data_IF_398310009734
#
_entry.id   IF_398310009734
#
_cell.length_a   1.000
_cell.length_b   1.000
_cell.length_c   1.000
_cell.angle_alpha   90.00
_cell.angle_beta   90.00
_cell.angle_gamma   90.00
#
_symmetry.space_group_name_H-M   'P 1'
#
loop_
_entity.id
_entity.type
_entity.pdbx_description
1 polymer ?
#
# COMPACT_ATOMS: atom_id res chain seq x y z
N UNK A 1 34.47 2.57 1.54
CA UNK A 1 34.81 1.89 0.19
C UNK A 1 34.26 3.03 -0.36
N UNK A 2 35.33 3.77 -1.47
CA UNK A 2 34.74 4.92 -1.73
C UNK A 2 33.46 4.60 -2.92
N UNK A 3 32.17 5.61 -3.11
CA UNK A 3 31.42 5.89 -3.57
C UNK A 3 32.27 6.38 -5.20
N UNK A 4 31.77 5.50 -6.01
CA UNK A 4 32.34 5.60 -7.29
C UNK A 4 30.98 5.95 -7.95
N UNK A 5 30.96 7.37 -7.87
CA UNK A 5 29.61 7.69 -8.52
C UNK A 5 29.47 7.86 -9.66
N UNK A 6 28.44 6.60 -10.38
CA UNK A 6 28.10 6.23 -11.72
C UNK A 6 28.74 7.80 -12.55
N UNK A 7 29.38 7.52 -13.82
CA UNK A 7 29.77 8.47 -14.57
C UNK A 7 28.85 8.61 -15.71
N UNK A 8 28.56 9.63 -16.31
CA UNK A 8 27.09 10.27 -17.30
C UNK A 8 27.02 9.52 -18.13
N UNK A 9 28.63 8.90 -18.76
CA UNK A 9 28.94 7.63 -20.02
C UNK A 9 28.59 6.69 -19.26
N UNK A 10 28.58 6.24 -18.35
CA UNK A 10 28.22 4.86 -18.16
C UNK A 10 26.40 4.38 -17.82
N UNK A 11 26.28 5.63 -17.49
CA UNK A 11 24.53 5.92 -17.29
C UNK A 11 23.90 6.08 -18.83
N UNK A 12 24.60 6.39 -19.51
CA UNK A 12 24.35 6.18 -21.01
C UNK A 12 24.29 4.88 -21.95
N UNK A 13 25.65 4.38 -21.36
CA UNK A 13 25.73 2.67 -21.98
C UNK A 13 24.81 1.93 -21.26
N UNK A 14 24.77 2.05 -19.87
CA UNK A 14 23.91 1.15 -19.53
C UNK A 14 22.22 1.20 -19.96
N UNK A 15 22.05 2.83 -20.15
CA UNK A 15 20.85 2.69 -20.96
C UNK A 15 20.52 2.18 -22.28
N UNK A 16 21.95 2.22 -22.80
CA UNK A 16 21.93 1.28 -24.54
C UNK A 16 21.89 0.06 -24.40
N UNK A 17 22.27 -0.41 -23.24
CA UNK A 17 22.44 -2.19 -22.69
C UNK A 17 20.82 -2.39 -22.39
N UNK A 18 20.09 -1.28 -21.83
CA UNK A 18 18.66 -2.00 -21.00
C UNK A 18 18.10 -2.15 -22.85
N UNK A 19 17.94 -1.00 -23.20
CA UNK A 19 17.78 -1.04 -24.69
C UNK A 19 17.41 -2.12 -25.41
N UNK A 20 18.81 -2.49 -25.15
CA UNK A 20 19.24 -3.67 -26.26
C UNK A 20 18.50 -5.07 -25.99
N UNK A 21 18.10 -5.09 -24.86
CA UNK A 21 16.88 -6.10 -23.92
C UNK A 21 17.65 -6.81 -23.06
N UNK A 22 18.85 -5.95 -22.26
CA UNK A 22 19.60 -6.58 -21.26
C UNK A 22 19.09 -6.73 -19.72
N UNK A 23 18.68 -7.71 -19.08
CA UNK A 23 18.20 -7.72 -17.95
C UNK A 23 18.63 -6.36 -16.87
N UNK A 24 17.79 -5.80 -15.90
CA UNK A 24 18.29 -5.15 -15.17
C UNK A 24 19.06 -5.73 -13.30
N UNK A 25 18.68 -7.09 -14.02
CA UNK A 25 19.61 -7.90 -12.86
C UNK A 25 20.98 -7.68 -13.37
N UNK A 26 21.06 -8.31 -14.56
CA UNK A 26 22.58 -8.65 -15.18
C UNK A 26 23.48 -7.23 -15.14
N UNK A 27 22.61 -6.00 -15.64
CA UNK A 27 23.26 -4.33 -15.37
C UNK A 27 23.72 -4.22 -13.72
N UNK A 28 22.51 -4.85 -13.27
CA UNK A 28 23.40 -4.62 -11.70
C UNK A 28 24.35 -4.69 -11.10
N UNK A 29 24.53 -6.05 -11.58
CA UNK A 29 25.86 -6.33 -11.40
C UNK A 29 27.04 -6.45 -12.09
N UNK A 30 27.12 -6.30 -13.30
CA UNK A 30 28.14 -5.53 -14.22
C UNK A 30 28.66 -4.19 -13.81
N UNK A 31 27.37 -2.80 -13.19
CA UNK A 31 27.75 -1.79 -13.48
C UNK A 31 28.00 -1.72 -11.55
N UNK A 32 27.71 -2.39 -11.02
CA UNK A 32 28.23 -2.48 -9.43
C UNK A 32 27.08 -1.72 -8.36
N UNK A 33 26.04 -1.77 -8.69
CA UNK A 33 25.08 -0.96 -8.29
C UNK A 33 23.52 -1.64 -8.48
N UNK A 34 22.65 -1.29 -7.32
CA UNK A 34 21.39 -1.84 -6.82
C UNK A 34 20.35 -1.74 -8.37
N UNK A 35 19.76 -3.24 -7.95
CA UNK A 35 18.94 -2.87 -9.76
C UNK A 35 18.03 -2.08 -9.42
N UNK A 36 17.25 -1.31 -8.37
CA UNK A 36 16.63 0.22 -7.81
C UNK A 36 17.12 0.86 -8.23
N UNK A 37 18.22 1.25 -8.12
CA UNK A 37 19.17 2.19 -9.30
C UNK A 37 19.04 2.07 -10.56
N UNK A 38 19.37 1.12 -11.43
CA UNK A 38 19.37 0.42 -12.86
C UNK A 38 17.95 1.26 -13.20
N UNK A 39 16.70 0.63 -12.27
CA UNK A 39 15.45 0.96 -12.87
C UNK A 39 15.15 2.12 -12.81
N UNK A 40 15.70 3.34 -11.73
CA UNK A 40 15.46 4.29 -11.99
C UNK A 40 16.07 5.25 -13.00
N UNK A 41 17.65 4.86 -13.26
CA UNK A 41 18.07 5.60 -14.35
C UNK A 41 17.36 5.08 -15.98
N UNK A 42 17.34 3.91 -15.95
CA UNK A 42 16.73 3.48 -16.95
C UNK A 42 15.28 3.96 -17.38
N UNK A 43 14.51 4.51 -16.17
CA UNK A 43 12.71 5.15 -16.57
C UNK A 43 13.34 6.59 -16.63
N UNK A 44 14.33 7.43 -16.14
CA UNK A 44 14.27 8.74 -16.49
C UNK A 44 14.41 9.02 -14.96
N UNK A 45 14.00 8.65 -13.90
CA UNK A 45 13.82 9.07 -12.71
C UNK A 45 14.78 9.91 -11.92
N UNK A 46 15.88 9.45 -12.45
CA UNK A 46 17.71 9.53 -12.18
C UNK A 46 18.08 9.82 -12.99
N UNK A 47 19.31 10.58 -12.90
CA UNK A 47 20.36 11.12 -13.99
C UNK A 47 19.61 11.58 -15.11
N UNK A 48 18.52 12.31 -15.55
CA UNK A 48 17.81 12.65 -16.83
C UNK A 48 18.61 13.21 -17.68
N UNK A 49 19.50 14.18 -17.05
CA UNK A 49 20.79 14.87 -17.95
C UNK A 49 21.36 14.38 -18.09
N UNK A 50 22.28 12.84 -17.77
CA UNK A 50 23.05 12.21 -18.65
C UNK A 50 22.85 12.19 -19.98
N UNK A 51 21.21 11.85 -20.80
CA UNK A 51 21.55 11.29 -22.24
C UNK A 51 20.95 9.76 -22.37
N UNK A 52 21.09 9.73 -23.50
CA UNK A 52 20.98 8.37 -23.65
C UNK A 52 19.34 7.60 -23.74
N UNK A 53 18.88 6.46 -24.43
CA UNK A 53 17.37 5.97 -24.75
C UNK A 53 16.77 5.90 -23.11
N UNK A 54 16.32 6.79 -22.99
CA UNK A 54 15.10 6.23 -21.58
C UNK A 54 13.96 5.34 -22.46
N UNK A 55 14.02 4.54 -21.19
CA UNK A 55 12.85 3.97 -21.84
C UNK A 55 11.49 4.70 -21.10
N UNK A 56 10.86 5.34 -22.20
CA UNK A 56 10.16 5.90 -22.03
C UNK A 56 8.90 4.71 -21.88
N UNK A 57 8.02 4.87 -20.64
CA UNK A 57 6.58 3.74 -20.94
C UNK A 57 6.36 3.50 -22.48
N UNK A 58 6.89 2.38 -22.81
CA UNK A 58 6.40 2.05 -24.23
C UNK A 58 4.98 2.45 -24.17
N UNK A 59 5.05 3.27 -25.46
CA UNK A 59 3.34 3.36 -26.02
C UNK A 59 2.84 2.35 -26.73
N UNK A 60 3.17 0.81 -26.44
CA UNK A 60 2.53 -0.48 -26.48
C UNK A 60 1.36 -0.17 -25.54
N UNK A 61 0.73 0.54 -25.27
CA UNK A 61 -0.70 0.99 -24.97
C UNK A 61 -1.33 1.83 -26.06
N UNK A 62 -0.65 2.42 -26.81
CA UNK A 62 -1.37 3.37 -27.62
C UNK A 62 -2.22 3.19 -29.00
N UNK A 63 -2.12 1.73 -29.16
CA UNK A 63 -2.53 1.17 -30.79
C UNK A 63 -3.66 0.25 -29.99
N UNK A 64 -4.71 0.97 -29.48
CA UNK A 64 -5.99 0.30 -29.29
C UNK A 64 -6.94 2.18 -29.10
N UNK A 65 -8.28 2.59 -30.12
CA UNK A 65 -8.66 3.49 -29.44
C UNK A 65 -9.71 3.33 -28.39
N UNK A 66 -8.90 4.28 -27.38
CA UNK A 66 -10.00 4.31 -25.94
C UNK A 66 -11.13 4.55 -25.98
N UNK A 67 -12.05 3.84 -26.62
CA UNK A 67 -13.72 3.51 -26.75
C UNK A 67 -14.50 2.31 -26.27
N UNK A 68 -13.27 1.27 -25.87
CA UNK A 68 -13.83 0.28 -24.58
C UNK A 68 -13.78 1.15 -23.38
N UNK A 69 -14.75 0.90 -22.63
CA UNK A 69 -14.60 1.50 -20.72
C UNK A 69 -13.71 0.05 -20.20
N UNK A 70 -12.91 0.04 -19.99
CA UNK A 70 -11.62 -0.83 -19.15
C UNK A 70 -13.04 -1.35 -18.27
N UNK A 71 -13.38 -2.76 -18.28
CA UNK A 71 -14.06 -3.22 -17.23
C UNK A 71 -13.82 -2.87 -15.45
N UNK A 72 -14.37 -2.30 -15.28
CA UNK A 72 -14.06 -1.74 -13.35
C UNK A 72 -13.69 -2.86 -12.70
N UNK A 73 -11.79 -2.48 -12.75
CA UNK A 73 -11.30 -3.63 -11.90
C UNK A 73 -11.90 -4.56 -11.00
N UNK A 74 -12.09 -5.93 -11.11
CA UNK A 74 -13.03 -6.36 -10.31
C UNK A 74 -12.40 -6.33 -9.29
N UNK A 75 -13.14 -6.05 -7.90
CA UNK A 75 -13.25 -5.78 -6.51
C UNK A 75 -12.36 -6.79 -5.82
N UNK A 76 -10.89 -6.51 -5.61
CA UNK A 76 -10.21 -6.95 -5.19
C UNK A 76 -10.74 -7.78 -4.16
N UNK A 77 -10.87 -9.10 -4.00
CA UNK A 77 -11.37 -9.95 -2.83
C UNK A 77 -10.88 -9.44 -1.38
N UNK A 78 -11.26 -9.02 -1.19
CA UNK A 78 -11.73 -8.43 0.36
C UNK A 78 -11.77 -9.66 1.20
N UNK A 79 -10.79 -9.95 2.18
CA UNK A 79 -10.83 -11.21 3.25
C UNK A 79 -12.44 -10.06 4.24
N UNK A 80 -13.31 -11.10 4.24
CA UNK A 80 -14.46 -10.85 5.29
C UNK A 80 -14.42 -10.71 6.52
N UNK A 81 -15.01 -9.82 7.34
CA UNK A 81 -14.53 -10.04 8.60
C UNK A 81 -14.62 -11.48 9.40
N UNK A 82 -15.79 -11.91 8.95
CA UNK A 82 -15.75 -13.57 9.37
C UNK A 82 -15.31 -14.39 8.81
N UNK A 83 -14.09 -14.04 8.00
CA UNK A 83 -13.35 -14.90 7.17
C UNK A 83 -11.87 -14.34 8.70
N UNK A 84 -11.55 -13.87 8.94
CA UNK A 84 -10.48 -13.18 9.74
C UNK A 84 -10.62 -13.93 11.04
N UNK A 85 -12.13 -13.56 11.75
CA UNK A 85 -12.25 -14.32 12.84
C UNK A 85 -11.98 -15.44 12.74
N UNK A 86 -12.76 -16.29 11.95
CA UNK A 86 -12.28 -17.64 11.92
C UNK A 86 -11.05 -17.98 11.68
N UNK A 87 -10.24 -17.30 10.99
CA UNK A 87 -8.55 -17.78 11.01
C UNK A 87 -7.92 -17.00 12.41
N UNK A 88 -8.71 -16.29 13.05
CA UNK A 88 -7.96 -15.92 14.48
C UNK A 88 -8.64 -17.30 15.33
N UNK A 89 -9.72 -17.53 15.21
CA UNK A 89 -9.86 -18.54 15.87
C UNK A 89 -9.74 -20.08 15.98
N UNK A 90 -9.37 -20.04 14.75
CA UNK A 90 -8.43 -21.45 14.27
C UNK A 90 -6.71 -21.12 14.14
N UNK A 91 -6.55 -20.38 14.93
CA UNK A 91 -4.98 -20.17 15.65
C UNK A 91 -5.06 -20.22 16.71
N UNK A 92 -6.01 -19.60 17.16
CA UNK A 92 -5.98 -19.97 18.82
C UNK A 92 -6.21 -20.93 19.40
N UNK A 93 -6.84 -22.10 18.67
CA UNK A 93 -7.12 -23.28 19.32
C UNK A 93 -6.05 -24.06 18.53
N UNK A 94 -5.18 -23.52 18.21
CA UNK A 94 -3.39 -24.33 17.85
C UNK A 94 -3.46 -25.29 16.57
N UNK A 95 -4.52 -24.59 15.63
CA UNK A 95 -4.66 -25.56 14.26
C UNK A 95 -3.47 -24.74 13.31
N UNK A 96 -2.81 -25.77 12.52
CA UNK A 96 -1.62 -25.42 11.65
C UNK A 96 -2.24 -24.53 10.70
N UNK A 97 -1.29 -23.56 10.79
CA UNK A 97 -1.87 -22.44 9.30
C UNK A 97 -2.14 -22.91 8.24
N UNK A 98 -1.10 -23.97 7.76
CA UNK A 98 -1.11 -24.51 6.42
C UNK A 98 -2.45 -24.94 5.90
N UNK A 99 -3.25 -25.68 6.90
CA UNK A 99 -4.61 -26.51 6.82
C UNK A 99 -5.72 -25.23 7.34
N UNK A 100 -5.86 -24.05 8.06
CA UNK A 100 -6.29 -23.33 8.13
C UNK A 100 -6.16 -22.56 6.43
N UNK A 101 -4.93 -22.01 5.95
CA UNK A 101 -5.13 -21.74 4.39
C UNK A 101 -5.74 -22.22 3.30
N UNK A 102 -5.37 -24.21 3.57
CA UNK A 102 -6.01 -24.49 2.73
C UNK A 102 -7.69 -24.78 2.76
N UNK A 103 -7.91 -24.72 4.11
CA UNK A 103 -9.79 -24.92 3.91
C UNK A 103 -10.54 -23.67 3.40
N UNK A 104 -9.58 -22.31 4.29
CA UNK A 104 -10.33 -20.90 3.77
C UNK A 104 -10.39 -20.42 2.63
N UNK A 105 -9.30 -20.87 1.62
CA UNK A 105 -8.81 -20.94 0.48
C UNK A 105 -7.83 -19.53 0.33
N UNK A 106 -7.09 -19.22 1.40
CA UNK A 106 -6.35 -17.99 1.29
C UNK A 106 -4.86 -18.49 1.72
N UNK A 107 -3.94 -17.35 1.58
CA UNK A 107 -2.84 -18.23 1.26
C UNK A 107 -2.17 -18.03 3.17
N UNK A 108 -0.76 -18.19 3.27
CA UNK A 108 -0.63 -18.52 4.37
C UNK A 108 0.45 -17.20 4.92
N UNK A 109 0.67 -16.22 3.73
CA UNK A 109 0.92 -15.09 4.15
C UNK A 109 -0.17 -13.89 4.60
N UNK A 110 -0.90 -14.78 4.19
CA UNK A 110 -2.41 -13.70 4.66
C UNK A 110 -2.71 -14.00 6.12
N UNK A 111 -2.82 -15.26 6.71
CA UNK A 111 -3.16 -15.86 7.79
C UNK A 111 -1.41 -14.88 8.89
N UNK A 112 -0.43 -14.95 8.24
CA UNK A 112 0.58 -14.34 9.36
C UNK A 112 0.52 -12.68 9.22
N UNK A 113 -0.47 -12.07 8.41
CA UNK A 113 -0.85 -10.61 7.61
C UNK A 113 -1.86 -10.31 9.02
N UNK A 114 -2.40 -11.59 8.94
CA UNK A 114 -3.92 -11.40 10.11
C UNK A 114 -3.49 -11.66 11.53
N UNK A 115 -2.94 -12.48 11.79
CA UNK A 115 -2.08 -12.81 13.40
C UNK A 115 -1.03 -11.36 13.43
N UNK A 116 -0.52 -10.92 12.81
CA UNK A 116 0.44 -9.73 13.17
C UNK A 116 0.14 -8.10 13.04
N UNK A 117 -1.37 -8.12 12.86
CA UNK A 117 -2.45 -7.24 13.11
C UNK A 117 -2.26 -6.20 11.71
N UNK A 118 -1.48 -6.27 10.57
CA UNK A 118 -0.99 -5.99 9.55
C UNK A 118 -2.63 -5.90 8.39
N UNK A 119 -2.92 -7.25 8.45
CA UNK A 119 -4.48 -7.15 7.91
C UNK A 119 -5.40 -7.20 9.14
N UNK A 120 -5.49 -6.07 9.75
CA UNK A 120 -7.26 -6.34 10.52
C UNK A 120 -8.17 -5.96 9.12
N UNK A 121 -9.32 -6.27 9.74
CA UNK A 121 -10.65 -5.48 9.55
C UNK A 121 -10.79 -3.80 9.76
N UNK A 122 -10.09 -3.17 9.38
CA UNK A 122 -10.54 -1.77 9.24
C UNK A 122 -12.09 -1.70 8.79
N UNK A 123 -13.00 -2.49 8.64
CA UNK A 123 -14.52 -2.39 8.84
C UNK A 123 -14.86 -2.15 10.74
N UNK A 124 -14.12 -1.05 10.98
CA UNK A 124 -14.41 -0.26 12.32
C UNK A 124 -15.86 0.01 12.10
N UNK A 125 -16.81 -0.42 12.84
CA UNK A 125 -18.19 -0.42 12.41
C UNK A 125 -18.34 1.04 12.83
N UNK A 126 -19.00 1.79 11.56
CA UNK A 126 -19.22 3.24 12.37
C UNK A 126 -19.78 3.56 13.36
N UNK A 127 -18.83 4.80 14.24
CA UNK A 127 -19.68 5.42 15.52
C UNK A 127 -21.19 5.76 14.99
N UNK A 128 -21.84 5.32 16.26
CA UNK A 128 -23.23 5.62 16.29
C UNK A 128 -23.61 6.98 16.68
N UNK A 129 -24.82 7.41 16.24
CA UNK A 129 -24.93 8.85 16.69
C UNK A 129 -25.00 9.40 17.74
N UNK A 130 -25.09 8.42 18.82
CA UNK A 130 -25.12 8.77 20.03
C UNK A 130 -23.60 9.15 20.13
N UNK A 131 -22.67 8.17 20.17
CA UNK A 131 -21.16 8.11 20.33
C UNK A 131 -20.46 9.59 19.96
N UNK A 132 -21.25 9.72 18.49
CA UNK A 132 -20.57 10.81 18.05
C UNK A 132 -21.50 12.17 18.50
N UNK A 133 -22.21 12.31 18.83
CA UNK A 133 -22.58 13.38 19.66
C UNK A 133 -21.72 13.38 21.58
N UNK A 134 -21.76 12.07 21.84
CA UNK A 134 -20.83 11.83 23.10
C UNK A 134 -19.44 12.71 23.27
N UNK A 135 -18.77 12.43 21.89
CA UNK A 135 -17.41 12.55 21.26
C UNK A 135 -17.49 14.36 21.44
N UNK A 136 -18.40 14.97 20.63
CA UNK A 136 -18.61 16.12 20.16
C UNK A 136 -18.68 16.86 21.42
N UNK A 137 -19.77 16.71 22.60
CA UNK A 137 -19.57 17.07 23.68
C UNK A 137 -18.65 17.32 24.73
N UNK A 138 -18.40 15.93 24.67
CA UNK A 138 -16.89 16.01 25.66
C UNK A 138 -15.95 16.95 24.95
N UNK A 139 -15.21 16.80 23.65
CA UNK A 139 -14.25 18.04 22.92
C UNK A 139 -14.63 18.64 23.21
N UNK A 140 -15.96 20.05 23.42
CA UNK A 140 -16.63 20.80 23.87
C UNK A 140 -16.03 21.48 25.52
N UNK A 141 -16.42 20.45 25.90
CA UNK A 141 -16.07 20.73 27.68
C UNK A 141 -14.39 20.82 27.83
N UNK A 142 -13.37 20.59 26.53
CA UNK A 142 -12.35 20.59 26.66
C UNK A 142 -11.47 19.21 26.71
N UNK A 143 -12.38 18.15 27.21
CA UNK A 143 -11.67 17.07 27.27
C UNK A 143 -10.63 16.58 25.87
N UNK A 144 -9.36 16.20 25.65
CA UNK A 144 -7.82 16.08 25.16
C UNK A 144 -8.45 15.17 23.76
N UNK A 145 -8.43 15.34 22.65
CA UNK A 145 -8.76 14.89 21.62
C UNK A 145 -8.61 13.28 21.65
N UNK A 146 -6.89 12.95 21.96
CA UNK A 146 -6.26 11.70 22.58
C UNK A 146 -6.96 11.00 23.57
N UNK A 147 -7.71 11.73 24.44
CA UNK A 147 -8.30 10.65 25.37
C UNK A 147 -9.46 9.81 24.93
N UNK A 148 -10.21 11.12 23.91
CA UNK A 148 -11.50 10.56 23.19
C UNK A 148 -10.79 9.29 22.35
N UNK A 149 -9.68 9.31 21.58
CA UNK A 149 -9.36 8.25 20.69
C UNK A 149 -9.26 6.88 21.61
N UNK A 150 -8.61 7.10 22.72
CA UNK A 150 -8.36 6.21 23.44
C UNK A 150 -9.33 5.63 23.95
N UNK A 151 -10.17 5.97 24.46
CA UNK A 151 -11.43 5.74 25.04
C UNK A 151 -12.88 5.22 24.12
N UNK A 152 -12.80 5.66 22.62
CA UNK A 152 -13.70 5.13 21.56
C UNK A 152 -13.08 4.12 20.61
N UNK A 153 -11.67 3.65 20.91
CA UNK A 153 -10.66 2.79 20.30
C UNK A 153 -10.83 3.36 18.55
N UNK A 154 -10.66 4.46 18.63
CA UNK A 154 -10.05 5.21 17.32
C UNK A 154 -8.79 5.74 17.52
N UNK A 155 -8.63 6.77 16.36
CA UNK A 155 -7.81 7.42 16.15
C UNK A 155 -7.67 8.80 16.52
N UNK A 156 -6.62 10.01 16.50
CA UNK A 156 -7.44 11.22 17.58
C UNK A 156 -7.71 11.90 15.48
N UNK A 157 -6.86 11.24 14.60
CA UNK A 157 -7.60 12.39 13.34
C UNK A 157 -9.29 12.24 13.40
N UNK A 158 -9.40 10.91 13.89
CA UNK A 158 -11.21 10.64 13.71
C UNK A 158 -11.73 11.21 14.02
N UNK A 159 -11.37 11.23 14.94
CA UNK A 159 -12.38 12.66 16.84
C UNK A 159 -11.78 13.89 16.15
N UNK A 160 -10.54 14.47 15.65
CA UNK A 160 -10.57 15.65 14.87
C UNK A 160 -11.59 15.87 13.66
N UNK A 161 -11.43 15.14 12.61
CA UNK A 161 -12.80 14.85 11.73
C UNK A 161 -14.18 15.39 12.27
N UNK A 162 -14.51 14.34 13.33
CA UNK A 162 -15.68 14.35 13.88
C UNK A 162 -16.11 15.85 14.44
N UNK A 163 -15.43 16.15 15.88
CA UNK A 163 -15.16 17.31 16.34
C UNK A 163 -15.43 18.86 14.80
N UNK A 164 -14.82 18.59 13.81
CA UNK A 164 -14.25 19.54 13.08
C UNK A 164 -15.74 19.20 11.97
N UNK A 165 -16.60 18.54 12.01
CA UNK A 165 -17.98 18.22 11.04
C UNK A 165 -17.05 17.51 9.89
N UNK A 166 -16.27 17.28 9.44
CA UNK A 166 -16.02 17.05 8.19
C UNK A 166 -16.44 15.23 7.98
N UNK A 167 -16.34 14.74 8.58
CA UNK A 167 -17.64 13.21 8.88
C UNK A 167 -18.73 13.82 9.94
N UNK A 168 -19.75 12.77 9.60
CA UNK A 168 -20.49 12.42 10.19
C UNK A 168 -21.76 14.37 10.36
N UNK A 169 -21.85 14.90 9.22
CA UNK A 169 -22.26 16.51 8.72
C UNK A 169 -23.61 16.82 9.67
N UNK A 170 -24.49 15.59 9.23
CA UNK A 170 -25.77 15.53 9.47
C UNK A 170 -26.23 15.12 11.67
N UNK A 171 -25.64 14.84 12.01
CA UNK A 171 -25.70 14.39 13.72
C UNK A 171 -25.16 15.82 14.03
N UNK A 172 -25.57 15.85 15.33
CA UNK A 172 -25.80 17.06 16.37
C UNK A 172 -24.11 17.06 16.71
#
# INVERSE_FOLDING_TARGET
MALMALSDAEVVRLRELYAAGARQVDLATEFGIAQTAVSAIVNGRTRASAGGPIATRSLRSASAPATSPRPAAAPRKTLSAEQIEQVRRRVASGEKRTEIAADLGISRSTIDSIISGRRGTATRKPLSDDQIRQIRSAAASGTPQSLLAQEYGTSQQVISQIVRRVTYRDVP
#
